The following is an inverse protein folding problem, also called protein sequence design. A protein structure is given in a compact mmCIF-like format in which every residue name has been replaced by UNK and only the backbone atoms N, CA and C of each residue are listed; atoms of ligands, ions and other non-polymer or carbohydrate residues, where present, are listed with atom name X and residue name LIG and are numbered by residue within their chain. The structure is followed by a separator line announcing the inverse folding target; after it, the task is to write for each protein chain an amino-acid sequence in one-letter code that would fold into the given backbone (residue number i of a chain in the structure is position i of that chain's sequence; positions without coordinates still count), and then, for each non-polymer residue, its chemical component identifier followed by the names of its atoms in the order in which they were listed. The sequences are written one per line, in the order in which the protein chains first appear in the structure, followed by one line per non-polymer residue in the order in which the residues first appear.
data_IF_853390918892
#
_entry.id   IF_853390918892
#
_cell.length_a   1.000
_cell.length_b   1.000
_cell.length_c   1.000
_cell.angle_alpha   90.00
_cell.angle_beta   90.00
_cell.angle_gamma   90.00
#
_symmetry.space_group_name_H-M   'P 1'
#
loop_
_entity.id
_entity.type
_entity.pdbx_description
1 polymer ?
#
# COMPACT_ATOMS: atom_id res chain seq x y z
N UNK A 1 -28.62 -34.93 -23.93
CA UNK A 1 -28.09 -33.13 -24.05
C UNK A 1 -28.63 -32.75 -22.94
N UNK A 2 -30.18 -32.63 -22.81
CA UNK A 2 -30.34 -31.36 -21.58
C UNK A 2 -29.46 -32.34 -20.13
N UNK A 3 -29.21 -33.17 -19.66
CA UNK A 3 -29.10 -33.69 -17.99
C UNK A 3 -27.47 -33.39 -17.64
N UNK A 4 -26.91 -33.95 -19.61
CA UNK A 4 -25.22 -32.96 -18.77
C UNK A 4 -24.80 -32.39 -18.53
N UNK A 5 -26.09 -30.80 -19.80
CA UNK A 5 -25.77 -29.55 -19.54
C UNK A 5 -26.08 -29.11 -18.05
N UNK A 6 -27.47 -29.29 -17.34
CA UNK A 6 -27.39 -30.02 -15.98
C UNK A 6 -26.61 -29.95 -15.33
N UNK A 7 -25.68 -30.84 -15.56
CA UNK A 7 -24.54 -31.60 -14.94
C UNK A 7 -23.42 -30.65 -14.59
N UNK A 8 -22.72 -30.09 -15.98
CA UNK A 8 -21.85 -29.26 -16.26
C UNK A 8 -22.40 -27.56 -15.24
N UNK A 9 -23.96 -26.97 -15.38
CA UNK A 9 -23.71 -26.44 -14.11
C UNK A 9 -23.84 -26.37 -13.11
N UNK A 10 -24.70 -27.88 -12.49
CA UNK A 10 -24.19 -28.14 -11.29
C UNK A 10 -22.61 -28.15 -10.54
N UNK A 11 -21.87 -28.70 -11.35
CA UNK A 11 -20.67 -28.44 -10.64
C UNK A 11 -19.93 -27.35 -11.17
N UNK A 12 -20.48 -26.14 -12.21
CA UNK A 12 -19.96 -24.89 -11.91
C UNK A 12 -20.30 -24.00 -10.50
N UNK A 13 -21.36 -24.29 -10.38
CA UNK A 13 -22.75 -23.56 -9.39
C UNK A 13 -21.60 -23.99 -7.59
N UNK A 14 -21.26 -25.34 -7.54
CA UNK A 14 -20.51 -26.00 -6.69
C UNK A 14 -19.38 -25.43 -6.43
N UNK A 15 -18.24 -25.01 -7.36
CA UNK A 15 -17.20 -24.46 -8.05
C UNK A 15 -16.72 -23.17 -7.11
N UNK A 16 -18.10 -21.83 -7.41
CA UNK A 16 -18.48 -20.45 -7.43
C UNK A 16 -18.85 -20.44 -6.02
N UNK A 17 -19.49 -21.61 -5.35
CA UNK A 17 -19.65 -21.74 -3.87
C UNK A 17 -18.62 -22.06 -3.20
N UNK A 18 -17.73 -23.01 -3.60
CA UNK A 18 -16.80 -23.21 -2.95
C UNK A 18 -15.55 -22.18 -2.97
N UNK A 19 -15.58 -21.11 -3.37
CA UNK A 19 -14.17 -20.10 -3.65
C UNK A 19 -14.30 -19.35 -2.80
N UNK A 20 -13.58 -19.12 -1.73
CA UNK A 20 -13.96 -18.22 -0.58
C UNK A 20 -14.11 -16.48 -1.31
N UNK A 21 -15.05 -16.50 -0.75
CA UNK A 21 -15.73 -14.72 -1.27
C UNK A 21 -14.86 -13.71 -1.04
N UNK A 22 -13.85 -13.76 0.02
CA UNK A 22 -12.99 -12.75 0.53
C UNK A 22 -11.59 -12.97 0.21
N UNK A 23 -11.41 -13.32 -1.34
CA UNK A 23 -10.09 -12.34 -1.85
C UNK A 23 -10.41 -10.71 -2.49
N UNK A 24 -10.81 -10.20 -1.27
CA UNK A 24 -10.45 -8.31 -2.24
C UNK A 24 -9.33 -8.61 -2.75
N UNK A 25 -9.15 -8.97 -3.98
CA UNK A 25 -8.50 -8.37 -5.04
C UNK A 25 -7.47 -7.04 -4.55
N UNK A 26 -7.08 -6.56 -3.40
CA UNK A 26 -6.42 -5.75 -3.00
C UNK A 26 -5.58 -5.29 -4.22
N UNK A 27 -5.61 -3.96 -4.56
CA UNK A 27 -5.01 -3.61 -5.94
C UNK A 27 -3.75 -3.20 -6.13
N UNK A 28 -2.60 -4.34 -5.25
CA UNK A 28 -1.42 -4.16 -4.96
C UNK A 28 -0.60 -3.74 -6.16
N UNK A 29 -1.20 -3.73 -7.22
CA UNK A 29 -0.43 -2.94 -8.46
C UNK A 29 -1.37 -1.67 -9.39
N UNK A 30 -2.10 -1.07 -8.26
CA UNK A 30 -2.11 0.27 -8.31
C UNK A 30 -1.43 0.82 -8.21
N UNK A 31 -0.86 1.83 -8.69
CA UNK A 31 0.12 2.83 -8.37
C UNK A 31 0.12 3.79 -7.47
N UNK A 32 -1.67 4.55 -7.60
CA UNK A 32 -2.21 5.17 -7.20
C UNK A 32 -3.15 4.79 -5.75
N UNK A 33 -2.99 3.42 -5.01
CA UNK A 33 -3.26 2.94 -3.79
C UNK A 33 -1.77 2.20 -3.27
N UNK A 34 -1.75 2.84 -1.71
CA UNK A 34 -0.91 2.78 -0.58
C UNK A 34 -1.64 1.90 0.44
N UNK A 35 -1.37 0.47 1.28
CA UNK A 35 -2.03 -0.52 2.07
C UNK A 35 -2.09 0.00 3.44
N UNK A 36 -1.05 0.54 3.61
CA UNK A 36 -1.14 1.69 4.87
C UNK A 36 -2.13 2.84 4.95
N UNK A 37 -2.85 3.28 4.37
CA UNK A 37 -2.93 4.84 3.62
C UNK A 37 -4.19 3.90 3.79
N UNK A 38 -4.58 2.83 2.85
CA UNK A 38 -6.10 2.39 2.79
C UNK A 38 -6.55 1.97 4.18
N UNK A 39 -5.75 1.26 4.87
CA UNK A 39 -5.91 0.58 5.91
C UNK A 39 -6.15 1.90 7.07
N UNK A 40 -5.55 2.93 6.98
CA UNK A 40 -5.94 4.08 7.30
C UNK A 40 -7.38 4.53 7.37
N UNK A 41 -7.68 4.57 5.99
CA UNK A 41 -9.27 4.95 5.83
C UNK A 41 -10.26 4.05 6.17
N UNK A 42 -9.57 2.93 6.11
CA UNK A 42 -10.77 1.63 6.86
C UNK A 42 -10.86 2.06 8.19
N UNK A 43 -9.23 2.13 8.91
CA UNK A 43 -9.77 2.30 10.48
C UNK A 43 -10.53 3.76 11.06
N UNK A 44 -9.92 4.51 10.24
CA UNK A 44 -11.07 6.11 10.75
C UNK A 44 -12.44 6.11 10.06
N UNK A 45 -12.87 5.05 9.15
CA UNK A 45 -14.19 5.31 8.79
C UNK A 45 -15.07 4.35 9.85
N UNK A 46 -14.08 3.36 10.30
CA UNK A 46 -14.85 2.18 11.25
C UNK A 46 -15.29 2.94 12.73
N UNK A 47 -14.15 3.77 13.59
CA UNK A 47 -14.26 4.39 14.38
C UNK A 47 -15.40 6.10 14.43
N UNK A 48 -15.35 6.04 13.48
CA UNK A 48 -16.20 7.28 12.83
C UNK A 48 -17.34 6.86 12.80
N UNK A 49 -17.80 5.55 13.14
CA UNK A 49 -19.62 5.56 12.95
C UNK A 49 -19.96 6.07 14.70
N UNK A 50 -21.36 5.72 14.63
CA UNK A 50 -21.42 6.40 16.04
C UNK A 50 -22.95 4.99 16.49
N UNK A 51 -22.30 3.90 17.13
CA UNK A 51 -21.15 4.05 18.16
C UNK A 51 -20.50 3.43 17.21
N UNK A 52 -18.91 3.57 17.33
CA UNK A 52 -17.44 3.35 16.95
C UNK A 52 -17.61 1.60 16.87
N UNK A 53 -17.20 1.72 15.55
CA UNK A 53 -17.22 -0.17 15.28
C UNK A 53 -15.26 -0.75 15.44
N UNK A 54 -15.03 -0.89 16.80
CA UNK A 54 -14.08 -1.29 17.26
C UNK A 54 -13.32 -2.69 16.52
N UNK A 55 -14.52 -2.95 16.29
CA UNK A 55 -14.33 -4.70 15.39
C UNK A 55 -13.40 -4.48 13.80
N UNK A 56 -14.24 -3.63 13.57
CA UNK A 56 -13.70 -3.63 12.35
C UNK A 56 -12.49 -2.52 11.97
N UNK A 57 -12.07 -2.32 13.40
CA UNK A 57 -10.89 -1.20 12.91
C UNK A 57 -9.80 -1.91 13.80
N UNK A 58 -10.04 -2.65 14.26
CA UNK A 58 -9.19 -4.17 14.98
C UNK A 58 -9.34 -4.89 13.80
N UNK A 59 -9.85 -5.15 13.02
CA UNK A 59 -9.77 -6.23 11.87
C UNK A 59 -8.67 -6.06 10.73
N UNK A 60 -8.86 -4.53 10.29
CA UNK A 60 -8.31 -3.94 9.77
C UNK A 60 -6.90 -3.88 9.82
N UNK A 61 -6.29 -3.82 10.87
CA UNK A 61 -5.40 -3.22 11.47
C UNK A 61 -3.97 -4.20 11.55
N UNK A 62 -5.06 -5.38 12.08
CA UNK A 62 -4.33 -6.70 12.43
C UNK A 62 -3.65 -7.57 11.38
N UNK A 63 -4.86 -7.24 9.55
CA UNK A 63 -4.04 -7.71 8.46
C UNK A 63 -3.16 -6.78 8.49
N UNK A 64 -2.71 -5.73 8.79
CA UNK A 64 -1.58 -5.13 8.61
C UNK A 64 -0.38 -5.24 9.39
N UNK A 65 -0.46 -5.87 10.19
CA UNK A 65 0.58 -5.34 11.50
C UNK A 65 1.92 -6.38 11.20
N UNK A 66 1.67 -7.24 10.49
CA UNK A 66 3.08 -7.66 10.06
C UNK A 66 4.17 -6.79 9.47
N UNK A 67 3.52 -5.87 8.39
CA UNK A 67 3.89 -4.80 7.42
C UNK A 67 4.74 -3.68 8.12
N UNK A 68 3.28 -3.21 9.43
CA UNK A 68 4.26 -2.07 10.46
C UNK A 68 5.30 -2.63 10.94
N UNK A 69 5.34 -3.99 11.71
CA UNK A 69 6.59 -4.03 12.12
C UNK A 69 7.45 -4.38 10.86
N UNK A 70 7.68 -4.67 10.29
CA UNK A 70 8.59 -4.99 8.92
C UNK A 70 9.61 -4.02 9.14
N UNK A 71 8.45 -2.65 8.68
CA UNK A 71 8.83 -1.35 8.26
C UNK A 71 8.75 -0.39 9.34
N UNK A 72 8.14 -0.67 10.18
CA UNK A 72 8.25 0.90 11.52
C UNK A 72 9.08 0.02 13.00
N UNK A 73 9.31 -1.05 13.01
CA UNK A 73 9.40 -1.74 14.25
C UNK A 73 8.23 -2.16 15.22
N UNK A 74 8.30 -3.04 16.06
CA UNK A 74 7.63 -3.49 16.97
C UNK A 74 7.02 -2.81 18.21
N UNK A 75 7.45 -1.56 18.16
CA UNK A 75 7.41 -0.30 19.11
C UNK A 75 6.45 0.62 18.54
N UNK A 76 6.18 0.61 17.35
CA UNK A 76 5.36 1.30 16.57
C UNK A 76 3.92 0.56 16.62
N UNK A 77 3.61 -0.61 16.05
CA UNK A 77 2.34 -1.75 16.09
C UNK A 77 2.53 -1.87 17.49
N UNK A 78 2.65 -2.16 18.36
CA UNK A 78 2.70 -2.37 19.82
C UNK A 78 1.80 -0.96 20.18
N UNK A 79 2.41 0.14 20.12
CA UNK A 79 1.59 1.51 20.19
C UNK A 79 0.50 1.52 19.83
N UNK A 80 0.06 1.30 18.62
CA UNK A 80 -1.05 1.05 17.73
C UNK A 80 -2.03 0.24 18.57
N UNK A 81 -1.56 -1.29 18.43
CA UNK A 81 -2.29 -2.48 19.45
C UNK A 81 -2.67 -1.46 20.80
N UNK A 82 -1.90 -1.02 21.43
CA UNK A 82 -2.11 -0.28 22.91
C UNK A 82 -3.25 0.31 22.51
N UNK A 83 -3.34 1.86 21.93
CA UNK A 83 -4.37 2.72 21.75
C UNK A 83 -5.94 1.97 21.19
N UNK A 84 -5.73 0.67 20.50
CA UNK A 84 -7.06 0.28 19.58
C UNK A 84 -7.87 -0.57 20.86
N UNK A 85 -6.46 -1.00 21.92
CA UNK A 85 -7.24 -1.89 23.26
C UNK A 85 -7.71 -0.99 24.24
N UNK A 86 -7.19 0.29 24.18
CA UNK A 86 -7.68 1.93 25.10
C UNK A 86 -8.82 2.11 24.82
N UNK A 87 -9.70 1.77 23.85
CA UNK A 87 -10.45 2.46 22.82
C UNK A 87 -10.53 4.14 22.63
N UNK A 88 -9.60 4.44 22.65
CA UNK A 88 -8.97 5.62 22.44
C UNK A 88 -9.07 6.15 20.96
N UNK A 89 -9.89 6.65 20.22
CA UNK A 89 -10.15 6.91 18.32
C UNK A 89 -9.05 7.91 18.50
N UNK A 90 -8.88 9.00 19.18
CA UNK A 90 -8.22 10.37 19.04
C UNK A 90 -6.75 9.65 18.85
N UNK A 91 -5.85 9.01 19.90
CA UNK A 91 -5.25 8.13 20.02
C UNK A 91 -4.74 7.61 18.72
N UNK A 92 -5.45 6.78 18.50
CA UNK A 92 -5.56 5.68 17.37
C UNK A 92 -5.29 6.61 16.13
N UNK A 93 -6.36 7.34 15.76
CA UNK A 93 -6.16 8.00 14.45
C UNK A 93 -4.94 9.15 14.21
N UNK A 94 -4.18 9.80 15.46
CA UNK A 94 -3.71 10.53 15.46
C UNK A 94 -1.75 9.91 15.46
N UNK A 95 -2.24 8.24 15.92
CA UNK A 95 -1.04 7.55 15.47
C UNK A 95 -0.54 7.43 14.16
N UNK A 96 -1.68 6.71 13.93
CA UNK A 96 -1.66 6.36 12.52
C UNK A 96 -1.49 7.38 10.89
N UNK A 97 -1.72 8.78 11.78
CA UNK A 97 -1.14 9.14 11.20
C UNK A 97 0.12 10.01 10.89
N UNK A 98 0.64 10.03 11.94
CA UNK A 98 2.19 9.98 12.44
C UNK A 98 3.14 8.38 11.37
N UNK A 99 2.26 7.23 11.80
CA UNK A 99 2.83 6.34 11.33
C UNK A 99 2.83 6.56 9.46
N UNK A 100 1.70 7.12 9.26
CA UNK A 100 1.58 7.98 7.70
C UNK A 100 2.57 8.97 6.83
N UNK A 101 3.11 9.54 7.95
CA UNK A 101 4.76 10.42 8.12
C UNK A 101 5.52 9.54 7.72
N UNK A 102 5.82 8.00 8.64
CA UNK A 102 6.49 7.51 8.52
C UNK A 102 6.74 6.47 7.50
N UNK A 103 5.69 6.14 6.39
CA UNK A 103 5.66 6.02 5.26
C UNK A 103 6.24 6.90 4.31
N UNK A 104 5.60 8.30 4.48
CA UNK A 104 6.09 8.96 3.10
C UNK A 104 7.88 9.04 3.34
N UNK A 105 8.62 9.57 4.60
CA UNK A 105 9.81 8.60 4.50
C UNK A 105 10.44 7.48 4.27
N UNK A 106 9.55 6.58 4.24
CA UNK A 106 9.90 5.08 3.80
C UNK A 106 10.03 5.12 1.94
N UNK A 107 8.65 5.73 1.74
CA UNK A 107 8.64 6.02 -0.19
C UNK A 107 9.91 6.78 -0.55
N UNK A 108 10.12 7.70 0.29
CA UNK A 108 11.06 8.84 -0.61
C UNK A 108 12.32 8.66 -0.50
N UNK A 109 13.15 8.14 0.33
CA UNK A 109 13.87 7.49 0.64
C UNK A 109 14.49 5.97 0.01
N UNK A 110 13.32 5.77 -0.43
CA UNK A 110 13.95 4.28 -1.21
C UNK A 110 13.19 4.70 -2.52
N UNK A 111 12.52 5.74 -2.94
CA UNK A 111 12.28 6.41 -4.23
C UNK A 111 14.03 7.20 -4.80
N UNK A 112 14.16 7.59 -3.92
CA UNK A 112 16.04 8.29 -4.28
C UNK A 112 16.83 7.04 -4.50
N UNK A 113 17.06 5.83 -3.41
CA UNK A 113 17.79 5.07 -3.30
C UNK A 113 17.53 3.98 -5.23
N UNK A 114 16.24 4.16 -5.61
CA UNK A 114 16.40 3.80 -6.53
C UNK A 114 15.90 4.97 -8.16
N UNK A 115 16.37 5.64 -7.91
CA UNK A 115 16.64 6.75 -8.66
C UNK A 115 16.66 6.38 -10.03
N UNK A 116 18.29 5.88 -10.55
CA UNK A 116 18.32 5.45 -11.39
C UNK A 116 17.38 3.95 -12.13
N UNK A 117 16.13 3.30 -11.61
CA UNK A 117 15.14 2.69 -12.14
C UNK A 117 13.95 3.46 -12.08
N UNK A 118 13.67 4.02 -13.40
CA UNK A 118 12.54 5.12 -13.50
C UNK A 118 11.69 4.37 -13.23
N UNK A 119 10.80 3.32 -13.66
CA UNK A 119 9.67 2.22 -13.14
C UNK A 119 9.92 2.34 -11.75
N UNK A 120 10.56 1.97 -10.67
CA UNK A 120 10.75 1.21 -9.34
C UNK A 120 10.73 3.41 -8.52
N UNK A 121 11.32 4.17 -8.93
CA UNK A 121 11.28 5.30 -8.26
C UNK A 121 9.45 6.39 -8.30
N UNK A 122 9.55 6.23 -9.42
CA UNK A 122 8.27 6.12 -9.80
C UNK A 122 6.71 5.34 -9.31
N UNK A 123 6.49 4.49 -9.40
CA UNK A 123 5.89 3.77 -8.49
C UNK A 123 6.06 4.02 -6.67
N UNK A 124 7.61 4.87 -6.55
CA UNK A 124 7.70 4.84 -5.19
C UNK A 124 6.59 6.02 -4.74
N UNK A 125 7.05 7.19 -5.65
CA UNK A 125 6.67 8.54 -5.57
C UNK A 125 5.17 8.14 -5.67
N UNK A 126 4.32 7.60 -6.69
CA UNK A 126 3.07 7.66 -6.85
C UNK A 126 2.14 7.08 -5.38
N UNK A 127 2.90 5.88 -4.48
CA UNK A 127 2.86 5.82 -3.32
C UNK A 127 2.82 6.76 -2.39
N UNK A 128 3.95 7.43 -2.41
CA UNK A 128 3.86 8.55 -1.65
C UNK A 128 3.14 9.36 -1.52
N UNK A 129 2.17 9.74 -2.99
CA UNK A 129 1.25 10.77 -3.42
C UNK A 129 0.23 10.56 -2.62
N UNK A 130 -0.41 9.15 -3.21
CA UNK A 130 -1.47 8.58 -2.24
C UNK A 130 -1.45 8.44 -0.69
N UNK A 131 0.23 8.77 0.06
CA UNK A 131 -0.23 8.47 1.14
C UNK A 131 -0.16 10.17 1.72
N UNK A 132 0.01 10.71 0.99
CA UNK A 132 -0.24 12.44 0.96
C UNK A 132 -1.37 12.74 1.42
N UNK A 133 -1.83 12.48 0.12
CA UNK A 133 -3.43 12.85 -0.20
C UNK A 133 -4.22 12.72 0.33
N UNK A 134 -4.07 11.08 1.32
CA UNK A 134 -4.25 10.54 2.61
C UNK A 134 -4.76 11.81 3.97
N UNK A 135 -3.32 11.95 4.10
CA UNK A 135 -2.73 12.97 5.25
C UNK A 135 -3.49 14.26 4.80
N UNK A 136 -3.67 14.91 3.36
CA UNK A 136 -3.84 16.39 3.09
C UNK A 136 -4.89 16.85 3.89
N UNK A 137 -6.48 15.95 4.28
CA UNK A 137 -7.19 17.08 4.26
C UNK A 137 -7.16 17.20 6.00
N UNK A 138 -6.17 16.24 6.62
CA UNK A 138 -5.52 16.84 8.08
C UNK A 138 -5.10 17.87 8.49
N UNK A 139 -3.96 18.41 7.73
CA UNK A 139 -3.23 19.46 7.41
C UNK A 139 -4.09 20.59 7.41
N UNK A 140 -5.35 20.93 6.39
CA UNK A 140 -6.24 21.98 6.24
C UNK A 140 -6.45 22.65 7.03
N UNK A 141 -6.54 22.42 8.45
CA UNK A 141 -6.34 23.26 10.04
C UNK A 141 -4.90 24.25 10.26
N UNK A 142 -3.66 23.55 9.55
CA UNK A 142 -2.14 24.31 9.90
C UNK A 142 -1.46 24.80 8.76
N UNK A 143 -1.88 24.31 7.59
CA UNK A 143 -1.67 24.66 6.18
C UNK A 143 -2.66 25.30 5.00
N UNK A 144 -2.10 26.84 4.50
CA UNK A 144 -3.17 26.98 3.96
C UNK A 144 -3.36 26.21 2.43
N UNK A 145 -4.51 26.78 1.44
CA UNK A 145 -4.68 25.81 0.55
C UNK A 145 -3.78 25.88 -0.57
N UNK A 146 -2.85 27.09 -0.40
CA UNK A 146 -1.84 27.57 -1.25
C UNK A 146 -0.50 26.57 -1.00
N UNK A 147 -0.02 26.56 0.58
CA UNK A 147 0.45 25.87 0.81
C UNK A 147 -0.10 24.04 0.12
N UNK A 148 -0.88 23.66 0.48
CA UNK A 148 -1.27 22.53 -0.05
C UNK A 148 -1.21 22.35 -1.61
N UNK A 149 -1.24 22.82 -2.12
CA UNK A 149 -1.45 23.07 -4.15
C UNK A 149 0.13 23.32 -3.91
N UNK A 150 1.09 23.78 -3.34
CA UNK A 150 2.47 23.96 -3.04
C UNK A 150 3.35 22.28 -3.12
N UNK A 151 2.82 22.15 -1.89
CA UNK A 151 3.10 20.31 -1.78
C UNK A 151 2.71 19.45 -2.99
N UNK A 152 1.67 19.54 -3.41
CA UNK A 152 1.36 18.26 -4.55
C UNK A 152 1.97 18.62 -5.74
N UNK A 153 2.70 19.92 -6.15
CA UNK A 153 3.44 20.22 -7.22
C UNK A 153 4.91 19.91 -7.00
N UNK A 154 5.01 19.66 -5.50
CA UNK A 154 6.78 19.39 -5.41
C UNK A 154 6.43 17.60 -5.90
N UNK A 155 5.00 17.01 -5.42
CA UNK A 155 5.30 15.47 -6.25
C UNK A 155 5.28 15.51 -7.78
N UNK A 156 5.10 16.92 -8.67
CA UNK A 156 5.01 16.87 -9.71
C UNK A 156 6.52 16.79 -10.17
N UNK A 157 6.96 17.56 -9.30
CA UNK A 157 8.35 18.27 -9.00
C UNK A 157 9.28 16.84 -9.11
N UNK A 158 9.22 16.14 -8.14
CA UNK A 158 9.77 15.13 -7.74
C UNK A 158 9.70 14.16 -9.18
N UNK A 159 8.69 13.73 -9.51
CA UNK A 159 8.40 12.90 -11.05
C UNK A 159 9.54 13.28 -12.12
N UNK A 160 9.52 14.73 -12.55
CA UNK A 160 10.20 15.17 -12.98
C UNK A 160 11.76 15.09 -13.09
N UNK A 161 12.21 15.10 -11.72
CA UNK A 161 13.52 14.51 -10.96
C UNK A 161 14.02 13.31 -11.13
N UNK A 162 13.53 11.98 -11.34
CA UNK A 162 13.60 10.93 -11.83
C UNK A 162 13.95 10.50 -13.18
N UNK A 163 13.71 12.00 -13.88
CA UNK A 163 14.35 11.74 -15.35
C UNK A 163 13.46 11.28 -16.10
N UNK A 164 13.26 10.56 -17.20
CA UNK A 164 12.76 9.79 -18.57
C UNK A 164 13.79 8.99 -19.12
N UNK A 165 13.30 7.50 -19.43
CA UNK A 165 14.11 6.44 -19.82
C UNK A 165 13.72 6.42 -21.65
N UNK A 166 13.00 7.93 -21.74
CA UNK A 166 12.62 7.78 -23.17
C UNK A 166 12.21 6.15 -24.09
N UNK A 167 11.51 6.35 -25.26
CA UNK A 167 11.06 5.34 -26.02
C UNK A 167 12.16 4.93 -26.70
N UNK A 168 12.28 3.68 -26.72
CA UNK A 168 13.97 3.26 -27.55
C UNK A 168 15.04 4.60 -27.04
N UNK A 169 15.10 4.96 -26.01
CA UNK A 169 16.01 6.42 -25.83
C UNK A 169 15.62 7.51 -26.43
N UNK A 170 14.75 7.49 -27.43
CA UNK A 170 14.19 8.53 -28.10
C UNK A 170 13.49 9.40 -26.67
N UNK A 171 14.46 10.80 -26.53
CA UNK A 171 13.54 12.02 -25.36
C UNK A 171 14.36 11.80 -24.01
N UNK A 172 15.25 10.71 -24.13
CA UNK A 172 15.60 10.60 -22.46
C UNK A 172 16.32 11.28 -21.78
N UNK A 173 15.99 11.73 -20.36
CA UNK A 173 16.15 12.32 -19.38
C UNK A 173 17.15 12.01 -18.29
N UNK A 174 17.94 12.23 -18.15
CA UNK A 174 18.81 11.22 -16.64
C UNK A 174 18.36 11.78 -15.69
N UNK A 175 18.04 11.19 -14.87
CA UNK A 175 17.73 11.59 -13.05
C UNK A 175 18.50 12.80 -12.82
N UNK A 176 17.90 13.67 -11.78
CA UNK A 176 18.52 14.88 -10.75
C UNK A 176 18.44 14.30 -9.50
N UNK A 177 19.06 14.15 -8.68
CA UNK A 177 19.32 13.39 -7.50
C UNK A 177 18.83 14.30 -6.47
N UNK A 178 19.45 15.59 -6.92
CA UNK A 178 19.30 16.83 -5.79
C UNK A 178 18.00 17.28 -6.07
N UNK A 179 17.34 17.49 -7.21
CA UNK A 179 15.91 18.25 -7.42
C UNK A 179 14.93 17.10 -7.00
N UNK A 180 15.49 15.95 -7.19
CA UNK A 180 14.19 14.76 -6.31
C UNK A 180 14.62 15.19 -4.92
N UNK A 181 15.94 15.43 -4.32
CA UNK A 181 15.96 15.12 -2.46
C UNK A 181 15.22 16.57 -2.42
N UNK A 182 15.37 17.46 -3.19
CA UNK A 182 14.57 19.09 -2.57
C UNK A 182 13.63 18.73 -2.57
N UNK A 183 12.79 17.90 -3.59
CA UNK A 183 11.18 17.58 -3.92
C UNK A 183 10.86 16.95 -2.55
N UNK A 184 11.01 15.76 -2.29
CA UNK A 184 10.73 15.29 -1.22
C UNK A 184 11.21 15.51 0.16
N UNK A 185 11.90 16.46 0.39
CA UNK A 185 12.15 17.31 2.08
C UNK A 185 11.27 18.90 1.62
N UNK A 186 10.80 19.39 0.90
CA UNK A 186 9.79 20.35 0.92
C UNK A 186 8.39 19.36 1.26
N UNK A 187 8.22 18.23 0.95
CA UNK A 187 6.41 17.65 1.56
C UNK A 187 6.72 16.74 3.10
N UNK A 188 7.84 16.50 3.04
CA UNK A 188 8.48 15.33 4.19
C UNK A 188 8.87 16.34 5.04
N UNK A 189 9.25 18.11 5.39
CA UNK A 189 9.28 19.00 6.07
C UNK A 189 8.24 19.37 6.59
N UNK A 190 7.36 19.73 5.64
CA UNK A 190 5.90 20.24 5.86
C UNK A 190 4.83 19.52 6.88
N UNK A 191 4.93 18.15 6.54
CA UNK A 191 4.20 16.82 7.00
C UNK A 191 4.62 16.15 8.41
N UNK A 192 5.83 16.05 8.37
CA UNK A 192 6.36 15.85 9.70
C UNK A 192 5.68 16.38 10.97
N UNK A 193 6.12 17.78 11.53
CA UNK A 193 5.86 18.29 12.36
C UNK A 193 4.26 18.51 12.30
N UNK A 194 3.28 18.16 11.77
CA UNK A 194 1.71 18.06 11.81
C UNK A 194 1.52 17.04 12.74
N UNK A 195 2.24 15.81 12.15
CA UNK A 195 1.23 14.56 13.07
C UNK A 195 2.21 13.78 13.90
N UNK A 196 3.07 14.55 14.68
CA UNK A 196 4.15 13.88 16.28
C UNK A 196 3.01 12.39 16.11
N UNK A 197 4.14 11.24 16.28
CA UNK A 197 4.20 10.43 16.96
C UNK A 197 3.90 9.88 18.52
N UNK A 198 3.00 9.64 19.25
CA UNK A 198 2.91 9.80 20.69
C UNK A 198 3.21 8.85 21.09
N UNK A 199 4.66 7.48 21.29
CA UNK A 199 4.70 6.49 21.66
C UNK A 199 3.91 5.84 23.46
N UNK A 200 3.46 4.87 23.15
CA UNK A 200 2.62 4.37 24.83
C UNK A 200 3.87 3.98 25.43
N UNK A 201 3.90 4.09 26.80
CA UNK A 201 4.90 3.93 27.68
C UNK A 201 5.12 2.43 27.90
N UNK A 202 3.74 1.84 27.68
CA UNK A 202 3.74 0.55 27.68
C UNK A 202 4.14 -0.25 26.93
N UNK A 203 3.67 -0.29 25.61
CA UNK A 203 4.85 -0.64 24.33
C UNK A 203 5.91 -0.41 24.37
N UNK A 204 6.39 1.06 25.00
CA UNK A 204 8.10 0.62 25.07
C UNK A 204 8.75 -0.37 25.59
N UNK A 205 8.22 -1.21 26.34
CA UNK A 205 9.10 -2.26 26.93
C UNK A 205 8.98 -3.67 26.46
N UNK A 206 7.69 -3.38 25.17
CA UNK A 206 7.73 -4.89 24.38
C UNK A 206 8.88 -4.90 23.25
N UNK A 207 9.23 -3.74 22.96
CA UNK A 207 10.39 -3.17 21.51
C UNK A 207 11.74 -4.33 22.43
N UNK A 208 12.08 -4.92 21.92
CA UNK A 208 13.46 -5.38 22.16
C UNK A 208 14.50 -4.43 22.51
N UNK A 209 15.64 -4.38 23.12
CA UNK A 209 16.59 -3.35 22.94
C UNK A 209 17.32 -2.73 21.75
N UNK A 210 16.91 -3.33 20.50
CA UNK A 210 17.46 -2.93 19.47
C UNK A 210 16.19 -2.25 18.49
N UNK A 211 14.92 -1.83 19.09
CA UNK A 211 13.74 -1.69 18.38
C UNK A 211 13.72 -0.02 19.01
N UNK A 212 13.88 0.26 19.75
CA UNK A 212 13.92 1.63 20.12
C UNK A 212 14.10 2.78 19.38
N UNK A 213 12.78 3.16 18.69
CA UNK A 213 12.45 4.14 17.76
C UNK A 213 13.14 5.07 17.65
N UNK A 214 14.38 4.85 16.68
CA UNK A 214 15.26 5.90 16.16
C UNK A 214 14.39 7.23 15.55
N UNK A 215 14.57 8.47 16.46
CA UNK A 215 14.04 9.41 16.33
C UNK A 215 13.81 9.90 14.31
N UNK A 216 12.54 9.96 13.87
CA UNK A 216 12.78 10.13 12.27
C UNK A 216 13.99 11.33 11.89
N UNK A 217 14.44 10.97 10.57
CA UNK A 217 15.62 12.03 10.15
C UNK A 217 14.58 13.90 9.92
N UNK A 218 15.49 14.48 10.22
CA UNK A 218 14.99 15.83 9.61
C UNK A 218 15.07 15.71 8.21
N UNK A 219 15.70 15.40 7.28
CA UNK A 219 16.19 15.36 6.41
C UNK A 219 16.18 14.00 5.30
N UNK A 220 15.69 13.46 4.19
CA UNK A 220 15.57 12.48 3.48
C UNK A 220 16.89 12.88 2.24
N UNK A 221 17.98 11.98 2.70
CA UNK A 221 18.92 12.00 1.64
C UNK A 221 19.31 10.49 0.95
N UNK A 222 18.38 9.71 1.21
CA UNK A 222 18.50 8.14 1.06
C UNK A 222 19.30 7.08 1.20
N UNK A 223 20.32 7.83 2.46
CA UNK A 223 21.15 6.83 3.06
C UNK A 223 20.42 5.91 4.24
N UNK A 224 18.94 6.29 4.87
CA UNK A 224 18.23 5.27 5.55
C UNK A 224 17.81 3.93 4.61
N UNK A 225 18.35 3.00 5.53
CA UNK A 225 18.02 1.71 4.97
C UNK A 225 16.87 1.65 5.40
N UNK A 226 15.51 1.52 4.49
CA UNK A 226 14.52 0.76 4.96
C UNK A 226 14.28 -0.86 4.12
N UNK A 227 13.65 -1.67 4.93
CA UNK A 227 13.29 -2.94 3.93
C UNK A 227 12.43 -2.62 2.55
N UNK A 228 12.99 -2.86 1.98
CA UNK A 228 13.14 -3.40 0.33
C UNK A 228 11.34 -3.13 0.47
N UNK A 229 10.49 -2.25 -0.48
CA UNK A 229 9.49 -3.05 -1.44
C UNK A 229 9.43 -4.80 -1.82
N UNK A 230 8.83 -5.17 -0.67
CA UNK A 230 8.69 -7.08 -1.35
C UNK A 230 7.94 -7.24 -2.41
N UNK A 231 8.88 -7.38 -3.61
CA UNK A 231 7.72 -8.19 -4.71
C UNK A 231 7.16 -8.87 -4.50
N UNK A 232 5.68 -9.18 -3.62
CA UNK A 232 5.25 -10.18 -3.49
C UNK A 232 4.60 -10.92 -4.38
N UNK A 233 5.05 -12.14 -4.95
CA UNK A 233 4.52 -12.91 -5.87
C UNK A 233 3.36 -13.48 -5.36
N UNK A 234 2.11 -13.05 -5.17
CA UNK A 234 0.73 -13.37 -4.36
C UNK A 234 0.05 -14.35 -5.52
N UNK A 235 0.96 -14.79 -7.14
CA UNK A 235 0.39 -15.34 -8.04
C UNK A 235 -0.21 -16.86 -7.11
N UNK A 236 -0.83 -17.27 -7.02
CA UNK A 236 -1.09 -18.35 -6.56
C UNK A 236 -0.81 -19.22 -7.67
N UNK A 237 -0.14 -20.28 -7.89
CA UNK A 237 0.20 -21.02 -9.07
C UNK A 237 -0.73 -22.46 -9.12
N UNK A 238 -1.35 -22.76 -7.83
CA UNK A 238 -2.38 -23.97 -8.13
C UNK A 238 -3.46 -23.50 -8.85
N UNK A 239 -4.05 -22.07 -8.82
CA UNK A 239 -4.97 -21.19 -9.39
C UNK A 239 -4.57 -21.17 -10.64
N UNK A 240 -3.63 -20.58 -11.42
CA UNK A 240 -3.15 -20.07 -12.28
C UNK A 240 -2.89 -21.75 -13.00
N UNK A 241 -2.54 -22.70 -12.73
CA UNK A 241 -2.56 -23.83 -13.14
C UNK A 241 -4.07 -24.43 -13.51
N UNK A 242 -4.69 -24.41 -12.45
CA UNK A 242 -6.32 -24.86 -12.43
C UNK A 242 -7.25 -24.19 -13.47
N UNK A 243 -6.47 -22.86 -13.45
CA UNK A 243 -7.53 -21.82 -14.74
C UNK A 243 -7.21 -22.53 -16.15
N UNK A 244 -5.78 -22.79 -15.97
CA UNK A 244 -4.78 -23.11 -17.78
C UNK A 244 -5.65 -24.58 -18.10
N UNK A 245 -5.44 -25.43 -17.15
CA UNK A 245 -6.17 -27.05 -17.43
C UNK A 245 -7.63 -26.84 -17.33
N UNK A 246 -8.12 -25.98 -16.41
CA UNK A 246 -9.46 -25.95 -17.01
C UNK A 246 -10.05 -25.24 -18.37
N UNK A 247 -9.38 -24.15 -18.99
CA UNK A 247 -9.45 -24.12 -20.59
C UNK A 247 -9.54 -24.61 -20.99
N UNK A 248 -8.09 -25.75 -20.84
CA UNK A 248 -7.38 -26.80 -22.09
C UNK A 248 -8.58 -27.95 -21.51
N UNK A 249 -9.11 -28.52 -21.14
CA UNK A 249 -10.09 -28.99 -20.74
C UNK A 249 -11.28 -28.98 -21.19
N UNK A 250 -11.92 -27.71 -20.99
CA UNK A 250 -13.24 -27.25 -21.91
C UNK A 250 -12.93 -26.53 -23.13
N UNK A 251 -12.09 -26.40 -23.50
CA UNK A 251 -11.19 -26.03 -24.82
C UNK A 251 -11.35 -27.05 -26.03
N UNK A 252 -10.78 -28.58 -25.04
CA UNK A 252 -9.95 -29.45 -25.94
C UNK A 252 -11.63 -30.73 -26.04
N UNK A 253 -12.40 -30.60 -24.91
CA UNK A 253 -13.49 -31.30 -24.37
C UNK A 253 -14.46 -30.65 -26.07
N UNK A 254 -14.70 -29.38 -26.64
CA UNK A 254 -15.66 -29.26 -27.28
C UNK A 254 -15.14 -29.29 -28.36
N UNK A 255 -13.68 -29.24 -28.82
CA UNK A 255 -12.92 -29.34 -29.82
C UNK A 255 -13.42 -30.92 -30.56
N UNK A 256 -13.08 -32.14 -29.27
CA UNK A 256 -13.36 -32.94 -29.40
C UNK A 256 -14.83 -33.55 -29.75
N UNK A 257 -15.41 -32.82 -29.19
CA UNK A 257 -17.50 -33.45 -29.37
C UNK A 257 -17.33 -32.55 -30.28
N UNK A 258 -16.92 -31.86 -31.22
CA UNK A 258 -17.40 -30.71 -32.49
C UNK A 258 -16.92 -32.03 -33.64
N UNK A 259 -15.80 -32.10 -33.94
CA UNK A 259 -15.12 -33.26 -34.56
C UNK A 259 -15.89 -34.49 -34.21
N UNK A 260 -16.61 -35.02 -33.19
CA UNK A 260 -17.17 -36.29 -33.30
C UNK A 260 -19.07 -36.00 -33.81
N UNK A 261 -19.13 -34.93 -33.94
CA UNK A 261 -20.45 -34.56 -34.58
C UNK A 261 -20.20 -33.91 -35.94
N UNK A 262 -18.76 -34.05 -36.51
CA UNK A 262 -18.35 -33.67 -38.28
C UNK A 262 -18.95 -31.90 -38.23
N UNK A 263 -18.80 -31.45 -37.38
CA UNK A 263 -18.75 -29.95 -37.95
C UNK A 263 -17.17 -29.37 -38.31
N UNK A 264 -16.57 -30.21 -38.13
CA UNK A 264 -15.29 -30.04 -38.51
C UNK A 264 -14.78 -31.70 -39.21
#
# INVERSE_FOLDING_TARGET
MRTILKGALLLVAIFLALTPASASAYSYGDANTEDVAETFKLVVSALGKSPADWKAAEAAQKEMRDVFVSHFGEGVAATLDANMQARDADAVIANYKAMLVMNLNRRFSNAIQSVHDYTQAKLLLAKARATYETLAPYAESKLSKADLDGLSADFDAALTAIGNPGLFGVGKKEPDEKALQDAVNQVYGAMKPLFPFTADPAAAGKAGGADVQTAEPDTIDGTEKHAAMARETKTNPAITVGVIAGIVVIGGGAVFWARRKGWF
#
